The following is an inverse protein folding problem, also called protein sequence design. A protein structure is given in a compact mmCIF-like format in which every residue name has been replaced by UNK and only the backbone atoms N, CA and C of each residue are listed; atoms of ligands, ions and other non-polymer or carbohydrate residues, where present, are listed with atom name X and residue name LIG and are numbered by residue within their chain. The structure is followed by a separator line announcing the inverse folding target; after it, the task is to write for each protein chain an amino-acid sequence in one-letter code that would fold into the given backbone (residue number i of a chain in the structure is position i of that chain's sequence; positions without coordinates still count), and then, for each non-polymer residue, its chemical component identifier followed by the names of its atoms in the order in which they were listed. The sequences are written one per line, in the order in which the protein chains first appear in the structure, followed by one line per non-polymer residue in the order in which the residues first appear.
data_IF_773160740728
#
_entry.id   IF_773160740728
#
_cell.length_a   1.000
_cell.length_b   1.000
_cell.length_c   1.000
_cell.angle_alpha   90.00
_cell.angle_beta   90.00
_cell.angle_gamma   90.00
#
_symmetry.space_group_name_H-M   'P 1'
#
loop_
_entity.id
_entity.type
_entity.pdbx_description
1 polymer ?
#
# COMPACT_ATOMS: atom_id res chain seq x y z
N UNK A 1 -51.53 20.12 -25.51
CA UNK A 1 -51.03 21.14 -24.95
C UNK A 1 -51.21 21.33 -23.40
N UNK A 2 -50.53 21.16 -22.48
CA UNK A 2 -49.63 21.86 -21.99
C UNK A 2 -49.05 20.43 -21.20
N UNK A 3 -47.83 19.91 -21.40
CA UNK A 3 -46.21 20.46 -20.89
C UNK A 3 -45.77 19.80 -20.06
N UNK A 4 -45.22 18.48 -19.67
CA UNK A 4 -44.44 18.13 -18.75
C UNK A 4 -43.22 18.10 -19.04
N UNK A 5 -42.59 19.02 -18.23
CA UNK A 5 -41.14 19.52 -18.12
C UNK A 5 -40.21 18.17 -17.45
N UNK A 6 -39.63 17.42 -18.55
CA UNK A 6 -38.39 16.70 -17.38
C UNK A 6 -37.15 17.38 -17.88
N UNK A 7 -37.48 17.66 -15.90
CA UNK A 7 -35.74 18.02 -15.91
C UNK A 7 -34.15 17.50 -15.91
N UNK A 8 -33.32 17.57 -16.47
CA UNK A 8 -32.38 16.84 -17.01
C UNK A 8 -31.24 16.58 -15.79
N UNK A 9 -31.06 15.14 -15.20
CA UNK A 9 -30.45 15.15 -13.88
C UNK A 9 -28.77 16.16 -14.51
N UNK A 10 -28.63 16.78 -13.48
CA UNK A 10 -27.03 17.58 -13.64
C UNK A 10 -25.82 16.32 -13.41
N UNK A 11 -24.78 16.48 -13.95
CA UNK A 11 -23.87 15.40 -13.75
C UNK A 11 -22.74 15.72 -12.17
N UNK A 12 -22.73 14.75 -11.93
CA UNK A 12 -22.21 13.81 -10.38
C UNK A 12 -20.91 14.81 -10.59
N UNK A 13 -20.80 16.07 -9.49
CA UNK A 13 -19.52 16.61 -9.30
C UNK A 13 -18.68 15.85 -8.70
N UNK A 14 -17.57 15.80 -9.34
CA UNK A 14 -16.23 15.39 -9.23
C UNK A 14 -15.88 15.33 -7.63
N UNK A 15 -16.30 15.23 -6.62
CA UNK A 15 -16.07 15.30 -5.34
C UNK A 15 -14.32 15.33 -4.99
N UNK A 16 -13.95 17.06 -5.13
CA UNK A 16 -12.52 17.12 -5.18
C UNK A 16 -12.42 17.39 -3.47
N UNK A 17 -12.65 16.18 -2.76
CA UNK A 17 -11.69 15.87 -1.46
C UNK A 17 -10.24 16.50 -1.22
N UNK A 18 -10.32 17.51 -1.12
CA UNK A 18 -9.43 18.58 -0.42
C UNK A 18 -9.49 17.98 1.03
N UNK A 19 -8.58 17.11 1.10
CA UNK A 19 -7.79 16.38 2.16
C UNK A 19 -6.93 17.33 2.36
N UNK A 20 -7.27 18.52 3.47
CA UNK A 20 -6.19 19.37 4.51
C UNK A 20 -5.67 18.47 5.24
N UNK A 21 -3.98 18.69 5.44
CA UNK A 21 -2.83 17.96 5.74
C UNK A 21 -3.57 18.20 7.31
N UNK A 22 -4.26 16.95 8.13
CA UNK A 22 -4.19 16.85 9.22
C UNK A 22 -3.11 17.98 10.24
N UNK A 23 -3.24 18.49 11.03
CA UNK A 23 -2.80 20.07 11.30
C UNK A 23 -1.31 19.40 11.36
N UNK A 24 -0.22 20.66 10.43
CA UNK A 24 0.96 20.61 10.63
C UNK A 24 1.55 20.66 11.33
N UNK A 25 2.00 19.12 12.55
CA UNK A 25 3.01 18.74 13.26
C UNK A 25 4.11 18.82 13.01
N UNK A 26 4.59 19.90 12.21
CA UNK A 26 5.76 20.06 11.87
C UNK A 26 7.50 20.18 12.68
N UNK A 27 6.39 20.48 13.82
CA UNK A 27 7.49 20.16 15.42
C UNK A 27 8.13 18.94 16.05
N UNK A 28 8.56 18.26 14.74
CA UNK A 28 9.91 17.21 15.29
C UNK A 28 11.02 18.11 16.44
N UNK A 29 10.75 18.93 17.38
CA UNK A 29 11.63 19.69 18.48
C UNK A 29 12.97 19.10 18.54
N UNK A 30 12.04 17.99 19.50
CA UNK A 30 13.14 17.24 20.18
C UNK A 30 12.45 15.79 20.05
N UNK A 31 13.57 15.50 19.67
CA UNK A 31 13.51 13.39 19.68
C UNK A 31 14.05 12.91 20.63
N UNK A 32 13.50 11.91 21.17
CA UNK A 32 13.89 10.90 22.18
C UNK A 32 16.07 10.47 22.05
N UNK A 33 16.33 10.73 22.87
CA UNK A 33 17.76 10.47 22.84
C UNK A 33 18.27 9.09 22.45
N UNK A 34 17.23 8.30 22.76
CA UNK A 34 17.40 6.79 22.92
C UNK A 34 16.77 6.23 21.53
N UNK A 35 15.85 7.23 21.14
CA UNK A 35 14.99 6.99 19.54
C UNK A 35 16.15 7.07 18.68
N UNK A 36 16.86 5.85 18.10
CA UNK A 36 17.79 5.70 16.74
C UNK A 36 19.19 6.32 17.68
N UNK A 37 20.24 6.30 16.36
CA UNK A 37 21.32 6.81 16.69
C UNK A 37 21.49 8.52 16.66
N UNK A 38 22.29 9.30 17.03
CA UNK A 38 22.43 10.52 17.17
C UNK A 38 22.40 10.99 15.42
N UNK A 39 23.51 10.63 14.93
CA UNK A 39 23.45 11.03 13.14
C UNK A 39 21.70 10.65 12.01
N UNK A 40 21.26 9.75 12.76
CA UNK A 40 19.93 9.37 12.37
C UNK A 40 18.86 10.52 12.87
N UNK A 41 19.11 10.63 14.22
CA UNK A 41 18.17 11.57 14.83
C UNK A 41 18.69 13.41 13.81
N UNK A 42 19.94 13.43 13.92
CA UNK A 42 20.46 14.92 12.83
C UNK A 42 20.04 14.58 11.34
N UNK A 43 20.16 13.44 10.87
CA UNK A 43 19.61 13.39 9.43
C UNK A 43 18.14 13.74 9.56
N UNK A 44 16.75 13.27 10.36
CA UNK A 44 15.52 13.47 10.25
C UNK A 44 15.52 14.82 10.98
N UNK A 45 16.21 15.72 11.64
CA UNK A 45 15.91 16.84 11.37
C UNK A 45 16.28 17.78 10.30
N UNK A 46 17.26 17.67 9.85
CA UNK A 46 17.63 17.73 8.44
C UNK A 46 16.80 17.67 7.39
N UNK A 47 15.89 16.84 7.60
CA UNK A 47 14.54 16.80 6.69
C UNK A 47 14.50 15.50 5.40
N UNK A 48 15.68 14.42 6.29
CA UNK A 48 15.91 13.21 5.22
C UNK A 48 14.65 12.24 5.86
N UNK A 49 13.83 12.21 4.82
CA UNK A 49 12.31 11.37 5.00
C UNK A 49 12.68 9.88 5.68
N UNK A 50 13.58 9.23 4.83
CA UNK A 50 13.84 7.89 5.19
C UNK A 50 14.15 7.45 6.71
N UNK A 51 15.59 8.68 6.92
CA UNK A 51 15.91 8.79 8.67
C UNK A 51 14.56 8.94 9.38
N UNK A 52 13.17 9.80 9.24
CA UNK A 52 12.54 10.06 9.75
C UNK A 52 11.14 8.90 9.61
N UNK A 53 11.64 7.96 8.34
CA UNK A 53 10.43 6.83 8.54
C UNK A 53 11.46 5.58 9.58
N UNK A 54 12.34 5.47 9.57
CA UNK A 54 12.93 4.88 10.26
C UNK A 54 13.32 4.91 11.83
N UNK A 55 13.39 6.44 12.64
CA UNK A 55 12.45 6.56 13.36
C UNK A 55 11.36 6.40 13.54
N UNK A 56 10.58 6.51 12.88
CA UNK A 56 8.71 6.09 12.88
C UNK A 56 9.02 4.84 13.30
N UNK A 57 9.38 4.04 12.52
CA UNK A 57 9.34 2.17 12.58
C UNK A 57 10.25 2.11 13.90
N UNK A 58 11.07 2.47 14.21
CA UNK A 58 11.32 1.89 15.98
C UNK A 58 10.24 2.49 16.93
N UNK A 59 9.82 3.59 16.78
CA UNK A 59 8.78 4.19 17.69
C UNK A 59 7.43 3.52 17.73
N UNK A 60 7.35 2.68 16.35
CA UNK A 60 6.09 1.93 16.45
C UNK A 60 6.33 0.72 17.01
N UNK A 61 7.32 -0.07 16.26
CA UNK A 61 7.91 -1.15 16.05
C UNK A 61 8.69 -1.81 17.41
N UNK A 62 9.30 -1.06 18.28
CA UNK A 62 10.46 -0.96 18.88
C UNK A 62 10.32 -1.96 20.04
N UNK A 63 11.02 -2.19 21.43
CA UNK A 63 10.46 -2.80 22.40
C UNK A 63 9.25 -2.28 22.91
N UNK A 64 8.86 -2.95 24.07
CA UNK A 64 7.13 -2.30 24.37
C UNK A 64 7.17 -1.23 25.26
N UNK A 65 8.78 -1.33 26.47
CA UNK A 65 9.15 -0.03 27.15
C UNK A 65 9.24 1.38 26.23
N UNK A 66 9.89 1.09 24.95
CA UNK A 66 10.26 2.56 23.78
C UNK A 66 9.24 2.48 22.71
N UNK A 67 8.45 1.83 23.11
CA UNK A 67 7.08 2.27 22.05
C UNK A 67 6.29 3.69 22.34
N UNK A 68 6.17 4.59 20.78
CA UNK A 68 5.61 5.40 21.24
C UNK A 68 4.73 5.75 19.73
N UNK A 69 3.48 5.20 20.07
CA UNK A 69 2.57 4.90 18.88
C UNK A 69 1.87 6.57 18.49
N UNK A 70 2.19 7.90 19.37
CA UNK A 70 1.82 8.67 19.17
C UNK A 70 2.44 9.65 18.32
N UNK A 71 4.46 9.74 18.48
CA UNK A 71 5.62 9.81 17.52
C UNK A 71 5.48 9.42 16.68
N UNK A 72 5.29 7.86 16.67
CA UNK A 72 5.31 7.53 15.22
C UNK A 72 3.81 8.04 14.47
N UNK A 73 3.24 7.89 15.02
CA UNK A 73 2.04 8.63 14.04
C UNK A 73 2.65 9.92 13.28
N UNK A 74 2.85 10.98 13.83
CA UNK A 74 3.53 12.24 13.93
C UNK A 74 4.94 11.63 12.78
N UNK A 75 6.09 11.05 13.39
CA UNK A 75 6.60 10.72 12.33
C UNK A 75 6.43 10.17 10.91
N UNK A 76 5.82 9.44 10.96
CA UNK A 76 4.94 8.53 9.55
C UNK A 76 4.32 9.32 9.08
N UNK A 77 3.74 10.60 9.62
CA UNK A 77 3.01 11.87 8.50
C UNK A 77 3.99 12.40 8.24
N UNK A 78 5.08 12.76 8.68
CA UNK A 78 6.32 13.46 8.16
C UNK A 78 6.72 13.12 6.88
N UNK A 79 6.99 11.24 6.76
CA UNK A 79 7.44 10.80 6.17
C UNK A 79 6.64 10.46 4.78
N UNK A 80 5.35 10.41 4.70
CA UNK A 80 4.67 10.00 4.07
C UNK A 80 3.80 11.60 3.36
N UNK A 81 3.90 13.03 3.96
CA UNK A 81 4.01 14.23 3.40
C UNK A 81 5.18 14.72 2.44
N UNK A 82 6.64 13.77 2.86
CA UNK A 82 7.61 13.86 2.20
C UNK A 82 7.25 12.52 1.03
N UNK A 83 6.52 12.03 0.64
CA UNK A 83 6.35 11.05 -0.57
C UNK A 83 6.57 9.76 -0.58
N UNK A 84 6.93 9.37 0.58
CA UNK A 84 6.99 7.84 0.92
C UNK A 84 6.28 7.00 1.08
N UNK A 85 6.13 6.09 -0.68
CA UNK A 85 5.17 4.84 0.17
C UNK A 85 4.98 3.78 1.04
N UNK A 86 6.14 3.41 1.57
CA UNK A 86 5.92 2.65 2.88
C UNK A 86 5.33 3.29 4.09
N UNK A 87 5.59 5.00 3.93
CA UNK A 87 5.43 5.93 5.01
C UNK A 87 3.68 6.06 4.84
N UNK A 88 3.54 6.15 4.00
CA UNK A 88 1.88 6.55 3.22
C UNK A 88 0.96 5.18 3.62
N UNK A 89 1.34 3.90 3.58
CA UNK A 89 1.15 2.93 4.05
C UNK A 89 0.86 2.35 5.42
N UNK A 90 1.68 2.80 6.30
CA UNK A 90 1.93 2.35 7.68
C UNK A 90 1.23 3.32 8.27
N UNK A 91 1.03 5.07 7.67
CA UNK A 91 -0.24 5.97 8.32
C UNK A 91 -1.31 5.44 7.99
N UNK A 92 -1.37 4.89 6.91
CA UNK A 92 -3.28 4.29 6.42
C UNK A 92 -3.70 3.30 7.76
N UNK A 93 -2.23 2.37 8.00
CA UNK A 93 -2.75 1.16 9.01
C UNK A 93 -2.90 1.72 10.52
N UNK A 94 -1.89 2.38 10.62
CA UNK A 94 -2.63 3.47 11.54
C UNK A 94 -4.36 3.96 12.14
N UNK A 95 -4.66 4.56 11.15
CA UNK A 95 -5.80 5.03 10.60
C UNK A 95 -7.02 4.00 10.91
N UNK A 96 -6.83 3.18 10.52
CA UNK A 96 -7.56 1.60 10.39
C UNK A 96 -7.34 1.37 11.60
N UNK A 97 -6.40 0.82 11.87
CA UNK A 97 -6.41 -0.10 13.43
C UNK A 97 -6.29 1.18 14.63
N UNK A 98 -6.28 2.51 14.32
CA UNK A 98 -6.63 3.27 15.96
C UNK A 98 -5.42 3.49 16.48
N UNK A 99 -4.25 3.08 16.12
CA UNK A 99 -2.88 3.16 16.84
C UNK A 99 -2.04 4.94 16.76
N UNK A 100 -2.50 5.20 18.07
CA UNK A 100 -1.74 6.41 18.49
C UNK A 100 -2.52 7.56 17.98
N UNK A 101 -4.15 7.19 17.78
CA UNK A 101 -4.66 8.19 17.19
C UNK A 101 -6.27 7.08 16.95
N UNK A 102 -7.16 8.18 17.51
CA UNK A 102 -8.62 7.21 17.05
C UNK A 102 -8.57 6.65 15.42
N UNK A 103 -9.08 5.58 15.62
CA UNK A 103 -9.90 4.86 14.01
C UNK A 103 -10.55 5.95 13.41
N UNK A 104 -9.79 5.75 12.23
CA UNK A 104 -10.41 6.59 11.17
C UNK A 104 -10.41 5.83 9.29
N UNK A 105 -11.29 5.07 8.85
CA UNK A 105 -11.26 4.17 8.13
C UNK A 105 -11.22 5.11 6.53
N UNK A 106 -11.95 6.54 6.89
CA UNK A 106 -11.84 7.29 5.80
C UNK A 106 -9.93 7.94 5.36
N UNK A 107 -9.36 8.20 6.69
CA UNK A 107 -7.94 8.86 6.38
C UNK A 107 -7.51 7.42 5.70
N UNK A 108 -7.43 6.59 6.64
CA UNK A 108 -6.73 5.00 6.24
C UNK A 108 -7.46 5.36 4.84
N UNK A 109 -8.31 5.11 3.82
CA UNK A 109 -8.66 5.08 2.74
C UNK A 109 -7.90 6.01 1.71
N UNK A 110 -7.48 7.31 2.32
CA UNK A 110 -7.22 7.88 1.43
C UNK A 110 -5.22 7.98 1.60
N UNK A 111 -5.28 7.74 2.47
CA UNK A 111 -3.62 7.25 2.44
C UNK A 111 -3.17 6.16 1.91
N UNK A 112 -3.73 5.22 1.82
CA UNK A 112 -3.95 3.96 0.88
C UNK A 112 -3.65 4.15 -0.01
N UNK A 113 -4.73 5.04 -0.49
CA UNK A 113 -4.95 5.59 -1.94
C UNK A 113 -3.72 5.59 -2.51
N UNK A 114 -2.86 7.00 -1.89
CA UNK A 114 -1.72 7.65 -2.46
C UNK A 114 -0.59 6.51 -2.20
N UNK A 115 -0.38 5.61 -1.35
CA UNK A 115 0.38 4.43 -1.46
C UNK A 115 0.17 3.60 -2.35
N UNK A 116 -0.82 3.25 -2.45
CA UNK A 116 -1.14 2.21 -4.08
C UNK A 116 -1.19 2.72 -5.01
N UNK A 117 -1.11 4.29 -5.56
CA UNK A 117 -0.80 5.15 -6.81
C UNK A 117 0.91 5.01 -7.11
N UNK A 118 1.22 5.09 -6.04
CA UNK A 118 2.95 4.83 -6.28
C UNK A 118 3.48 3.42 -6.27
N UNK A 119 2.36 2.47 -6.24
CA UNK A 119 2.93 1.15 -6.35
C UNK A 119 3.04 0.41 -5.20
N UNK A 120 2.57 0.79 -3.88
CA UNK A 120 2.65 -0.28 -2.68
C UNK A 120 1.66 -1.00 -3.22
N UNK A 121 1.68 -2.42 -2.92
CA UNK A 121 1.45 -3.67 -3.23
C UNK A 121 0.66 -3.98 -2.52
N UNK A 122 0.93 -3.63 -1.06
CA UNK A 122 0.77 -4.03 0.52
C UNK A 122 -0.68 -2.89 0.23
N UNK A 123 -0.80 -1.84 -0.01
CA UNK A 123 -1.59 -0.65 0.26
C UNK A 123 -2.58 -1.17 -1.07
N UNK A 124 -2.60 -1.65 -1.83
CA UNK A 124 -3.49 -1.92 -2.70
C UNK A 124 -4.66 -3.04 -2.49
N UNK A 125 -3.37 -3.64 -1.30
CA UNK A 125 -4.46 -4.86 -0.80
C UNK A 125 -5.59 -4.45 -0.05
N UNK A 126 -4.69 -3.37 0.85
CA UNK A 126 -5.69 -2.92 2.05
C UNK A 126 -6.90 -1.83 1.83
N UNK A 127 -6.55 -1.28 0.42
CA UNK A 127 -7.40 -0.14 -0.26
C UNK A 127 -8.29 -1.11 -1.00
N UNK A 128 -8.18 -2.48 -1.80
CA UNK A 128 -9.29 -3.57 -2.19
C UNK A 128 -10.23 -4.00 -0.97
N UNK A 129 -9.63 -3.97 0.08
CA UNK A 129 -10.44 -4.62 1.31
C UNK A 129 -11.26 -3.67 2.05
N UNK A 130 -10.96 -2.55 2.39
CA UNK A 130 -11.80 -1.40 2.24
C UNK A 130 -12.67 -1.26 1.42
N UNK A 131 -12.60 -1.16 0.14
CA UNK A 131 -13.71 -1.39 -0.79
C UNK A 131 -14.55 -1.96 -0.78
N UNK A 132 -14.04 -3.94 -0.13
CA UNK A 132 -14.92 -5.01 -0.16
C UNK A 132 -15.95 -5.05 1.04
N UNK A 133 -15.22 -4.16 2.15
CA UNK A 133 -16.00 -4.32 3.35
C UNK A 133 -17.03 -3.20 3.36
N UNK A 134 -17.11 -2.23 2.48
CA UNK A 134 -17.97 -1.24 2.51
C UNK A 134 -17.51 -0.46 3.26
N UNK A 135 -16.85 0.46 3.75
CA UNK A 135 -16.51 0.88 5.06
C UNK A 135 -17.36 2.61 5.32
N UNK A 136 -18.31 3.06 3.71
CA UNK A 136 -18.82 4.07 3.53
C UNK A 136 -20.03 3.97 2.99
N UNK A 137 -20.61 2.66 2.84
CA UNK A 137 -22.04 2.23 2.97
C UNK A 137 -22.02 0.82 2.51
N UNK A 138 -22.31 0.33 1.12
CA UNK A 138 -22.35 -0.71 0.81
C UNK A 138 -21.05 -1.19 0.41
N UNK A 139 -20.26 -2.50 0.44
CA UNK A 139 -19.47 -2.57 -0.88
C UNK A 139 -19.47 -2.75 -1.87
N UNK A 140 -18.34 -2.22 -2.53
CA UNK A 140 -18.05 -1.61 -4.37
C UNK A 140 -16.88 -2.89 -4.68
N UNK A 141 -17.30 -3.76 -5.07
CA UNK A 141 -16.86 -4.95 -5.50
C UNK A 141 -16.01 -4.79 -6.91
N UNK A 142 -16.23 -3.99 -7.47
CA UNK A 142 -15.91 -3.32 -8.75
C UNK A 142 -14.55 -2.85 -8.27
N UNK A 143 -14.53 -1.79 -7.64
CA UNK A 143 -13.15 -1.34 -7.01
C UNK A 143 -12.02 -2.38 -6.38
N UNK A 144 -12.91 -2.95 -5.86
CA UNK A 144 -11.97 -3.88 -5.32
C UNK A 144 -11.29 -5.09 -5.96
N UNK A 145 -12.18 -5.27 -6.73
CA UNK A 145 -11.57 -5.93 -7.77
C UNK A 145 -10.66 -6.17 -8.47
N UNK A 146 -10.39 -4.26 -9.00
CA UNK A 146 -9.40 -3.77 -9.84
C UNK A 146 -7.92 -3.50 -8.77
N UNK A 147 -8.29 -3.12 -7.71
CA UNK A 147 -7.04 -2.74 -6.67
C UNK A 147 -6.83 -4.44 -6.36
N UNK A 148 -7.35 -5.60 -6.29
CA UNK A 148 -6.61 -6.93 -5.86
C UNK A 148 -6.26 -7.56 -7.33
N UNK A 149 -6.69 -7.03 -8.19
CA UNK A 149 -5.87 -7.79 -9.34
C UNK A 149 -4.59 -6.95 -9.59
N UNK A 150 -4.20 -5.98 -9.39
CA UNK A 150 -2.88 -4.80 -8.96
C UNK A 150 -2.37 -5.64 -8.53
N UNK A 151 -2.38 -5.56 -7.14
CA UNK A 151 -1.76 -6.31 -5.86
C UNK A 151 -1.43 -7.57 -5.82
N UNK A 152 -2.48 -8.67 -6.92
CA UNK A 152 -2.33 -10.14 -7.18
C UNK A 152 -1.11 -10.13 -8.15
N UNK A 153 -1.10 -9.30 -9.08
CA UNK A 153 0.07 -9.18 -10.26
C UNK A 153 1.44 -8.75 -9.74
N UNK A 154 1.92 -7.93 -8.35
CA UNK A 154 3.10 -8.14 -7.59
C UNK A 154 2.92 -9.21 -6.75
N UNK A 155 2.18 -10.60 -6.55
CA UNK A 155 2.42 -11.69 -5.90
C UNK A 155 2.34 -11.43 -4.29
N UNK A 156 1.11 -10.27 -4.37
CA UNK A 156 0.32 -10.62 -3.14
C UNK A 156 -0.55 -11.58 -2.74
N UNK A 157 -0.03 -12.91 -1.94
CA UNK A 157 -0.63 -14.06 -1.91
C UNK A 157 -2.77 -14.09 -1.52
N UNK A 158 -2.49 -12.71 -0.87
CA UNK A 158 -3.86 -12.71 -0.17
C UNK A 158 -5.08 -11.91 -0.87
N UNK A 159 -4.50 -11.55 -2.26
CA UNK A 159 -5.07 -10.77 -3.15
C UNK A 159 -5.52 -11.79 -3.94
N UNK A 160 -4.42 -12.12 -4.55
CA UNK A 160 -4.31 -13.45 -5.65
C UNK A 160 -5.94 -14.50 -5.31
N UNK A 161 -5.92 -14.66 -3.87
CA UNK A 161 -7.06 -15.58 -3.37
C UNK A 161 -8.72 -14.68 -3.21
N UNK A 162 -8.32 -13.39 -2.50
CA UNK A 162 -9.57 -12.79 -2.86
C UNK A 162 -10.08 -11.92 -4.17
N UNK A 163 -9.30 -11.93 -4.97
CA UNK A 163 -9.56 -11.81 -6.31
C UNK A 163 -10.11 -13.38 -7.30
N UNK A 164 -9.40 -14.19 -6.75
CA UNK A 164 -10.01 -15.45 -7.08
C UNK A 164 -11.40 -15.87 -6.77
N UNK A 165 -11.82 -15.44 -5.31
CA UNK A 165 -12.75 -15.61 -5.13
C UNK A 165 -13.94 -14.52 -5.69
N UNK A 166 -14.02 -13.09 -6.01
CA UNK A 166 -14.86 -12.25 -6.89
C UNK A 166 -15.24 -12.70 -7.77
N UNK A 167 -13.57 -13.19 -8.78
CA UNK A 167 -13.81 -14.04 -10.22
C UNK A 167 -14.90 -14.66 -10.44
N UNK A 168 -14.40 -15.80 -9.09
CA UNK A 168 -15.71 -17.27 -8.81
C UNK A 168 -16.97 -17.02 -9.06
N UNK A 169 -17.17 -15.96 -8.37
CA UNK A 169 -18.63 -15.26 -8.12
C UNK A 169 -19.31 -14.32 -8.50
N UNK A 170 -18.91 -14.17 -9.27
CA UNK A 170 -19.48 -12.75 -10.24
C UNK A 170 -19.13 -11.41 -9.54
N UNK A 171 -18.55 -11.06 -8.63
CA UNK A 171 -18.39 -9.97 -7.67
C UNK A 171 -18.37 -8.78 -7.83
N UNK A 172 -18.45 -7.62 -8.53
CA UNK A 172 -17.65 -6.76 -8.88
C UNK A 172 -17.00 -6.53 -10.67
N UNK A 173 -17.39 -7.96 -11.20
CA UNK A 173 -16.82 -7.90 -12.58
C UNK A 173 -18.09 -9.29 -13.01
N UNK A 174 -18.34 -9.66 -14.60
CA UNK A 174 -18.47 -10.99 -15.14
C UNK A 174 -17.50 -12.28 -14.00
N UNK A 175 -18.94 -13.46 -13.76
CA UNK A 175 -17.89 -14.62 -13.53
C UNK A 175 -16.69 -15.16 -14.35
N UNK A 176 -16.08 -15.17 -13.77
CA UNK A 176 -14.48 -15.99 -14.61
C UNK A 176 -14.10 -16.68 -14.27
N UNK A 177 -14.05 -18.47 -14.38
CA UNK A 177 -13.68 -19.48 -13.51
C UNK A 177 -12.64 -19.45 -13.86
N UNK A 178 -11.83 -19.71 -15.23
CA UNK A 178 -10.65 -19.98 -16.03
C UNK A 178 -9.20 -18.98 -14.55
N UNK A 179 -10.16 -17.70 -14.74
CA UNK A 179 -9.24 -16.88 -14.09
C UNK A 179 -9.54 -16.83 -12.31
N UNK A 180 -10.21 -16.97 -12.08
CA UNK A 180 -10.55 -17.18 -10.53
C UNK A 180 -9.67 -18.77 -10.05
N UNK A 181 -9.67 -20.33 -11.50
CA UNK A 181 -8.69 -21.33 -11.22
C UNK A 181 -7.30 -20.43 -10.72
N UNK A 182 -7.07 -20.04 -12.07
CA UNK A 182 -5.75 -19.50 -12.11
C UNK A 182 -5.13 -18.47 -10.50
N UNK A 183 -6.04 -17.76 -10.22
CA UNK A 183 -5.34 -16.85 -9.02
C UNK A 183 -4.87 -17.67 -7.93
N UNK A 184 -6.45 -18.90 -7.89
CA UNK A 184 -6.17 -19.39 -6.62
C UNK A 184 -4.98 -20.75 -6.80
N UNK A 185 -4.72 -20.82 -7.75
CA UNK A 185 -3.30 -21.58 -8.38
C UNK A 185 -1.82 -20.94 -8.08
N UNK A 186 -2.24 -19.85 -8.09
CA UNK A 186 -0.72 -18.92 -8.21
C UNK A 186 -0.74 -18.85 -6.43
N UNK A 187 -1.87 -18.52 -5.85
CA UNK A 187 -1.80 -18.24 -4.44
C UNK A 187 -1.82 -19.42 -3.55
N UNK A 188 -2.10 -20.47 -4.16
CA UNK A 188 -1.53 -22.16 -3.70
C UNK A 188 -0.17 -22.39 -4.10
N UNK A 189 0.42 -21.92 -4.94
CA UNK A 189 2.11 -22.35 -5.34
C UNK A 189 2.48 -21.57 -4.37
N UNK A 190 2.48 -20.80 -3.46
CA UNK A 190 3.20 -19.66 -2.74
C UNK A 190 2.73 -20.48 -0.79
N UNK A 191 2.00 -21.45 -1.41
CA UNK A 191 1.51 -22.33 -0.20
C UNK A 191 0.34 -22.28 1.01
N UNK A 192 -0.65 -21.93 -0.07
CA UNK A 192 -1.86 -21.49 0.70
C UNK A 192 -2.28 -22.65 0.14
N UNK A 193 -2.90 -23.52 1.13
CA UNK A 193 -3.53 -24.79 1.50
C UNK A 193 -4.98 -24.39 0.89
N UNK A 194 -5.37 -23.36 1.37
CA UNK A 194 -7.19 -23.01 1.23
C UNK A 194 -7.22 -22.53 -0.47
N UNK A 195 -6.24 -21.75 -0.74
CA UNK A 195 -6.05 -21.57 -2.00
C UNK A 195 -6.32 -22.71 -2.68
N UNK A 196 -5.65 -23.71 -2.72
CA UNK A 196 -5.24 -25.32 -3.95
C UNK A 196 -6.75 -25.86 -3.48
N UNK A 197 -7.12 -26.21 -2.26
CA UNK A 197 -8.70 -26.83 -2.13
C UNK A 197 -9.85 -25.88 -2.97
N UNK A 198 -10.17 -24.72 -3.03
CA UNK A 198 -10.57 -23.44 -4.09
C UNK A 198 -10.87 -23.88 -5.41
N UNK A 199 -9.21 -23.67 -5.98
CA UNK A 199 -8.49 -24.08 -6.83
C UNK A 199 -9.23 -25.43 -7.88
N UNK A 200 -9.59 -26.57 -6.80
CA UNK A 200 -9.78 -27.58 -6.95
C UNK A 200 -11.13 -28.07 -7.39
N UNK A 201 -12.00 -27.13 -6.35
CA UNK A 201 -13.45 -26.75 -6.73
C UNK A 201 -13.37 -26.14 -7.73
N UNK A 202 -13.12 -25.46 -8.29
CA UNK A 202 -13.41 -23.94 -9.53
C UNK A 202 -12.92 -25.42 -10.45
N UNK A 203 -11.99 -25.91 -10.44
CA UNK A 203 -11.46 -26.78 -11.73
C UNK A 203 -12.64 -27.73 -12.04
N UNK A 204 -13.32 -28.31 -11.35
CA UNK A 204 -14.43 -29.36 -11.31
C UNK A 204 -15.54 -28.82 -12.21
N UNK A 205 -15.85 -27.28 -12.22
CA UNK A 205 -17.18 -26.97 -12.99
C UNK A 205 -16.00 -26.24 -14.19
N UNK A 206 -15.01 -26.40 -14.91
CA UNK A 206 -14.44 -26.28 -16.02
C UNK A 206 -14.66 -27.07 -17.11
N UNK A 207 -14.31 -26.63 -18.20
CA UNK A 207 -14.32 -28.09 -19.29
C UNK A 207 -12.95 -28.49 -19.42
N UNK A 208 -12.69 -29.63 -20.03
CA UNK A 208 -10.94 -30.16 -19.66
C UNK A 208 -10.13 -29.20 -20.86
N UNK A 209 -10.74 -28.08 -21.87
CA UNK A 209 -10.25 -27.20 -22.69
C UNK A 209 -9.73 -26.61 -21.64
N UNK A 210 -10.63 -25.55 -21.15
CA UNK A 210 -10.35 -24.09 -20.17
C UNK A 210 -9.43 -24.65 -18.80
N UNK A 211 -9.82 -25.58 -18.53
CA UNK A 211 -9.22 -25.91 -17.50
C UNK A 211 -7.56 -26.55 -17.57
N UNK A 212 -6.83 -26.97 -19.15
CA UNK A 212 -5.98 -27.36 -19.52
C UNK A 212 -5.08 -25.83 -20.36
N UNK A 213 -6.48 -24.44 -20.41
CA UNK A 213 -5.62 -23.80 -20.58
C UNK A 213 -5.36 -22.83 -19.22
N UNK A 214 -6.13 -22.67 -18.21
CA UNK A 214 -6.00 -22.36 -16.93
C UNK A 214 -4.99 -22.74 -16.01
N UNK A 215 -4.24 -24.17 -16.24
CA UNK A 215 -3.49 -24.42 -15.86
C UNK A 215 -1.83 -24.39 -16.16
N UNK A 216 -2.29 -24.19 -17.94
CA UNK A 216 -0.60 -23.77 -18.62
C UNK A 216 -0.69 -22.45 -18.27
N UNK A 217 -1.67 -21.05 -18.20
CA UNK A 217 -1.13 -19.89 -17.59
C UNK A 217 -0.39 -19.28 -16.01
N UNK A 218 -1.14 -20.18 -15.47
CA UNK A 218 -0.99 -20.10 -13.92
C UNK A 218 0.04 -20.41 -13.98
N UNK A 219 1.09 -22.02 -14.45
CA UNK A 219 2.25 -22.38 -14.81
C UNK A 219 3.43 -21.57 -15.20
N UNK A 220 2.79 -20.22 -16.26
CA UNK A 220 3.55 -19.65 -16.99
C UNK A 220 3.62 -18.26 -16.57
N UNK A 221 2.76 -18.34 -15.06
CA UNK A 221 2.69 -16.65 -14.43
C UNK A 221 3.81 -16.49 -13.65
N UNK A 222 4.32 -15.31 -13.64
CA UNK A 222 5.16 -14.58 -12.72
C UNK A 222 5.08 -13.16 -12.05
N UNK A 223 5.38 -12.80 -10.58
CA UNK A 223 5.12 -11.69 -9.94
C UNK A 223 5.90 -10.69 -10.75
N UNK A 224 5.03 -9.27 -11.08
CA UNK A 224 5.68 -7.68 -11.34
C UNK A 224 6.53 -7.23 -10.43
N UNK A 225 7.81 -7.17 -10.66
CA UNK A 225 8.79 -6.75 -9.70
C UNK A 225 8.65 -5.10 -9.16
N UNK A 226 7.90 -5.25 -8.25
CA UNK A 226 8.08 -3.48 -7.91
C UNK A 226 8.80 -2.42 -8.15
N UNK A 227 8.42 -1.33 -8.03
CA UNK A 227 9.68 -0.28 -8.15
C UNK A 227 10.44 -0.16 -7.06
N UNK A 228 11.77 0.27 -6.69
CA UNK A 228 12.50 0.44 -5.83
C UNK A 228 12.08 1.68 -5.03
N UNK A 229 11.66 1.64 -3.31
CA UNK A 229 11.09 2.75 -2.78
C UNK A 229 9.56 2.96 -2.77
N UNK A 230 9.05 1.18 -3.66
CA UNK A 230 7.27 1.16 -3.53
C UNK A 230 7.08 0.74 -2.09
N UNK A 231 8.00 -0.44 -1.86
CA UNK A 231 7.26 -1.00 -0.26
C UNK A 231 8.00 -0.85 0.61
N UNK A 232 9.09 -0.92 0.62
CA UNK A 232 10.10 -0.56 1.26
C UNK A 232 11.31 0.67 1.47
N UNK A 233 11.25 0.83 2.55
CA UNK A 233 12.19 2.32 2.48
C UNK A 233 13.77 1.94 2.94
N UNK A 234 14.74 1.87 1.51
CA UNK A 234 16.25 1.47 1.87
C UNK A 234 16.90 3.29 2.12
N UNK A 235 17.49 2.23 3.89
CA UNK A 235 18.41 3.19 3.87
C UNK A 235 20.03 3.65 3.42
N UNK A 236 20.93 4.52 3.64
CA UNK A 236 22.23 5.03 2.87
C UNK A 236 22.70 4.18 3.38
N UNK A 237 23.66 3.58 2.30
CA UNK A 237 25.00 2.37 2.47
C UNK A 237 25.78 2.36 3.65
N UNK A 238 25.91 3.85 3.66
CA UNK A 238 26.75 3.88 5.10
C UNK A 238 26.05 4.21 6.45
N UNK A 239 25.04 4.10 6.76
CA UNK A 239 23.93 4.54 7.49
C UNK A 239 24.16 6.05 7.69
N UNK A 240 23.50 6.92 9.02
CA UNK A 240 23.34 7.97 9.27
C UNK A 240 24.75 8.47 9.76
N UNK A 241 25.15 7.32 10.49
CA UNK A 241 26.57 8.41 11.84
C UNK A 241 27.94 8.39 10.63
N UNK A 242 27.83 7.91 9.62
CA UNK A 242 29.47 8.41 9.09
C UNK A 242 29.32 9.65 8.27
N UNK A 243 30.15 10.83 8.69
CA UNK A 243 30.11 11.61 7.60
C UNK A 243 29.94 11.95 6.47
N UNK A 244 29.15 12.81 5.59
CA UNK A 244 29.36 12.31 3.72
C UNK A 244 31.08 12.67 3.73
N UNK A 245 31.94 11.65 2.91
CA UNK A 245 33.12 11.68 2.52
C UNK A 245 33.01 12.91 1.42
N UNK A 246 33.62 14.01 2.25
CA UNK A 246 33.68 15.41 0.98
C UNK A 246 34.22 14.97 -0.18
N UNK A 247 33.62 15.23 -1.25
CA UNK A 247 34.49 15.01 -2.86
C UNK A 247 35.25 15.91 -2.53
N UNK A 248 36.30 15.03 -3.09
CA UNK A 248 37.81 15.73 -3.31
C UNK A 248 37.68 16.99 -4.43
N UNK A 249 37.76 17.73 -3.93
CA UNK A 249 37.80 19.07 -5.17
C UNK A 249 38.97 18.74 -6.14
N UNK A 250 39.20 18.86 -7.05
CA UNK A 250 40.24 18.89 -7.77
C UNK A 250 40.94 19.88 -8.12
N UNK A 251 42.01 19.50 -7.53
CA UNK A 251 43.34 20.40 -7.47
C UNK A 251 43.50 21.48 -8.67
N UNK A 252 43.26 22.74 -8.60
CA UNK A 252 43.56 23.99 -9.35
C UNK A 252 45.37 23.28 -10.47
N UNK A 253 45.11 23.56 -11.88
CA UNK A 253 46.17 23.57 -12.06
C UNK A 253 47.11 24.52 -11.81
N UNK A 254 48.53 24.28 -11.37
CA UNK A 254 49.43 25.19 -11.34
C UNK A 254 49.92 26.11 -12.37
N UNK A 255 49.81 27.12 -12.26
CA UNK A 255 49.85 28.12 -13.57
C UNK A 255 51.82 28.02 -13.68
N UNK A 256 51.91 27.83 -15.10
CA UNK A 256 53.23 27.74 -15.34
C UNK A 256 53.50 29.16 -15.74
#
# INVERSE_FOLDING_TARGET
MTGSTTQPAAPEAKAQVSAEPVQAATNVGDLPPTLGTAGMRKAALDGDARAVYELASRAADGPAASRDPKLALRLFERAAVAGLAPAQFRLGNMFEKGIGTARDLSLARVWYTRAAERGNAKAMHNLAVLHAEGVSGKPDYATATEWFRRAAEFGVRDSQYNLAVLLGRGLGAPTDLAQSYLWFAVAAGQGDEDAGRKRDEVGQRLSPSDLAAAKAEAAAWRPRTAASGANDVTPPAKGWDEAPTAAVKPAKPARS
#
